data_IF_072869386729
#
_entry.id   IF_072869386729
#
_cell.length_a   1.000
_cell.length_b   1.000
_cell.length_c   1.000
_cell.angle_alpha   90.00
_cell.angle_beta   90.00
_cell.angle_gamma   90.00
#
_symmetry.space_group_name_H-M   'P 1'
#
loop_
_entity.id
_entity.type
_entity.pdbx_description
1 polymer ?
#
# COMPACT_ATOMS: atom_id res chain seq x y z
N UNK A 1 -13.50 -0.58 -1.00
CA UNK A 1 -13.19 -0.84 0.28
C UNK A 1 -12.94 -2.72 0.39
N UNK A 2 -12.02 -2.84 -0.29
CA UNK A 2 -11.45 -4.54 0.12
C UNK A 2 -11.97 -5.19 -0.52
N UNK A 3 -13.06 -5.13 -1.33
CA UNK A 3 -13.72 -6.67 -1.31
C UNK A 3 -13.55 -7.70 -2.12
N UNK A 4 -12.76 -7.71 -3.21
CA UNK A 4 -12.34 -8.59 -4.05
C UNK A 4 -10.93 -8.62 -4.48
N UNK A 5 -10.16 -7.55 -3.12
CA UNK A 5 -8.70 -7.63 -3.44
C UNK A 5 -7.40 -8.98 -3.54
N UNK A 6 -8.37 -10.31 -3.06
CA UNK A 6 -7.48 -11.23 -3.16
C UNK A 6 -7.63 -11.84 -4.14
N UNK A 7 -8.77 -11.73 -4.99
CA UNK A 7 -8.92 -12.46 -6.73
C UNK A 7 -8.38 -11.54 -7.76
N UNK A 8 -7.76 -10.35 -7.21
CA UNK A 8 -6.81 -9.53 -8.08
C UNK A 8 -5.40 -10.40 -8.63
N UNK A 9 -4.82 -10.78 -6.98
CA UNK A 9 -3.93 -11.90 -7.58
C UNK A 9 -3.99 -13.21 -7.69
N UNK A 10 -4.96 -13.43 -8.10
CA UNK A 10 -4.85 -15.10 -8.83
C UNK A 10 -5.57 -14.14 -10.69
N UNK A 11 -5.56 -13.32 -10.75
CA UNK A 11 -5.61 -12.42 -12.09
C UNK A 11 -3.91 -12.27 -12.48
N UNK A 12 -2.99 -12.14 -11.60
CA UNK A 12 -1.72 -12.29 -11.87
C UNK A 12 -0.71 -10.70 -11.66
N UNK A 13 -1.73 -9.99 -10.75
CA UNK A 13 -1.28 -8.40 -10.08
C UNK A 13 -0.31 -9.33 -8.79
N UNK A 14 0.78 -8.74 -8.54
CA UNK A 14 1.77 -8.39 -7.71
C UNK A 14 1.60 -7.91 -6.39
N UNK A 15 0.60 -7.09 -6.76
CA UNK A 15 0.35 -6.06 -5.83
C UNK A 15 -1.18 -5.41 -5.93
N UNK A 16 -2.09 -5.32 -5.11
CA UNK A 16 -3.06 -4.54 -4.93
C UNK A 16 -3.80 -2.84 -4.18
N UNK A 17 -3.90 -2.04 -4.27
CA UNK A 17 -4.18 -0.73 -3.67
C UNK A 17 -5.66 -0.86 -3.33
N UNK A 18 -5.72 -0.88 -2.39
CA UNK A 18 -7.61 -0.84 -1.97
C UNK A 18 -7.45 0.63 -1.27
N UNK A 19 -8.88 1.38 -1.86
CA UNK A 19 -9.51 2.62 -1.30
C UNK A 19 -9.75 3.48 -2.72
N UNK A 20 -9.87 4.88 -2.79
CA UNK A 20 -9.45 5.68 -1.64
C UNK A 20 -10.45 4.94 -0.25
N UNK A 21 -10.11 4.90 0.70
CA UNK A 21 -10.98 5.14 1.79
C UNK A 21 -10.55 5.48 2.92
N UNK A 22 -12.10 5.85 3.43
CA UNK A 22 -12.27 7.32 4.65
C UNK A 22 -12.55 6.97 5.92
N UNK A 23 -12.20 7.90 6.70
CA UNK A 23 -12.34 7.50 8.28
C UNK A 23 -13.82 6.62 8.29
N UNK A 24 -14.91 7.96 8.45
CA UNK A 24 -16.35 7.28 8.22
C UNK A 24 -16.89 6.76 6.82
N UNK A 25 -17.94 5.89 6.88
CA UNK A 25 -18.52 5.77 5.70
C UNK A 25 -18.85 7.10 5.06
N UNK A 26 -19.01 6.72 3.41
CA UNK A 26 -19.66 7.77 2.80
C UNK A 26 -19.97 7.22 1.32
N UNK A 27 -21.48 8.12 0.80
CA UNK A 27 -22.07 7.37 -0.56
C UNK A 27 -21.07 7.68 -1.41
N UNK A 28 -20.38 8.84 -1.47
CA UNK A 28 -19.92 9.95 -2.54
C UNK A 28 -20.52 10.54 -3.59
N UNK A 29 -20.25 11.11 -4.64
CA UNK A 29 -21.34 12.01 -5.35
C UNK A 29 -22.18 11.11 -6.10
N UNK A 30 -23.45 12.10 -6.32
CA UNK A 30 -24.69 11.30 -6.88
C UNK A 30 -24.28 10.95 -8.02
N UNK A 31 -25.54 9.99 -8.14
CA UNK A 31 -24.55 9.20 -9.56
C UNK A 31 -25.94 10.00 -10.51
N UNK A 32 -25.90 9.49 -12.26
CA UNK A 32 -24.63 8.85 -12.37
C UNK A 32 -23.27 9.35 -12.63
N UNK A 33 -22.15 8.60 -12.11
CA UNK A 33 -20.84 9.31 -12.36
C UNK A 33 -19.89 8.76 -12.54
N UNK A 34 -19.69 7.58 -13.20
CA UNK A 34 -18.63 7.01 -14.04
C UNK A 34 -19.22 6.97 -15.70
N UNK A 35 -18.43 7.32 -16.38
CA UNK A 35 -19.08 7.39 -18.03
C UNK A 35 -18.10 6.88 -18.64
N UNK A 36 -18.02 6.06 -19.37
CA UNK A 36 -17.34 5.09 -20.49
C UNK A 36 -17.33 6.13 -21.81
N UNK A 37 -16.21 6.16 -22.89
CA UNK A 37 -15.83 6.96 -23.90
C UNK A 37 -15.23 5.98 -24.98
N UNK A 38 -16.05 5.05 -25.22
CA UNK A 38 -15.69 3.86 -25.86
C UNK A 38 -14.64 4.45 -27.59
N UNK A 39 -15.36 5.70 -28.19
CA UNK A 39 -14.58 5.83 -28.87
C UNK A 39 -12.73 6.51 -28.90
N UNK A 40 -12.51 7.16 -27.55
CA UNK A 40 -11.24 7.54 -26.67
C UNK A 40 -10.79 6.36 -25.72
N UNK A 41 -11.47 5.36 -25.65
CA UNK A 41 -11.05 3.97 -24.71
C UNK A 41 -10.90 4.78 -23.29
N UNK A 42 -11.69 5.99 -23.38
CA UNK A 42 -11.69 6.44 -21.87
C UNK A 42 -12.21 6.61 -21.13
N UNK A 43 -12.08 6.93 -19.61
CA UNK A 43 -13.51 6.94 -18.62
C UNK A 43 -13.50 8.22 -18.04
N UNK A 44 -14.28 9.01 -17.50
CA UNK A 44 -14.41 10.01 -16.92
C UNK A 44 -15.32 9.45 -15.78
N UNK A 45 -14.98 10.23 -14.30
CA UNK A 45 -15.64 9.56 -13.26
C UNK A 45 -15.19 11.47 -12.53
N UNK A 46 -16.60 11.05 -11.59
CA UNK A 46 -16.94 12.11 -10.50
C UNK A 46 -17.26 11.32 -9.08
N UNK A 47 -16.75 10.34 -8.64
CA UNK A 47 -17.15 9.50 -7.32
C UNK A 47 -17.41 10.35 -6.23
N UNK A 48 -15.82 11.02 -5.88
CA UNK A 48 -15.82 11.94 -4.49
C UNK A 48 -15.51 11.05 -3.33
N UNK A 49 -14.53 9.82 -4.08
CA UNK A 49 -14.40 9.03 -2.69
C UNK A 49 -15.73 8.42 -1.97
N UNK A 50 -16.61 7.36 -2.77
CA UNK A 50 -17.40 6.56 -2.02
C UNK A 50 -16.65 5.57 -1.13
N UNK A 51 -16.67 5.65 0.18
CA UNK A 51 -16.01 4.23 0.58
C UNK A 51 -17.08 3.83 2.01
N UNK A 52 -16.58 2.40 1.80
CA UNK A 52 -17.51 1.83 3.42
C UNK A 52 -17.11 2.59 4.78
N UNK A 53 -16.17 2.84 4.80
CA UNK A 53 -15.07 3.24 6.12
C UNK A 53 -13.87 2.61 6.52
N UNK A 54 -13.26 3.22 7.63
CA UNK A 54 -12.03 2.35 8.05
C UNK A 54 -12.42 0.69 8.70
N UNK A 55 -13.31 0.95 9.56
CA UNK A 55 -13.38 -0.21 10.13
C UNK A 55 -14.15 -1.16 9.35
N UNK A 56 -14.86 -0.93 8.44
CA UNK A 56 -15.09 -2.07 7.14
C UNK A 56 -14.21 -2.40 6.48
N UNK A 57 -13.54 -1.82 6.13
CA UNK A 57 -12.16 -1.84 5.01
C UNK A 57 -11.07 -3.25 5.91
N UNK A 58 -10.79 -2.59 7.07
CA UNK A 58 -9.64 -2.86 8.29
C UNK A 58 -10.42 -4.71 8.69
N UNK A 59 -11.36 -4.61 8.98
CA UNK A 59 -12.28 -6.08 9.37
C UNK A 59 -12.55 -6.75 7.74
N UNK A 60 -12.23 -6.38 6.74
CA UNK A 60 -12.43 -7.25 5.19
C UNK A 60 -10.59 -7.23 5.07
N UNK A 61 -9.49 -6.47 5.00
CA UNK A 61 -8.47 -6.90 4.84
C UNK A 61 -7.94 -7.97 5.65
N UNK A 62 -8.49 -8.19 7.31
CA UNK A 62 -7.81 -8.46 8.34
C UNK A 62 -8.64 -10.34 8.06
N UNK A 63 -9.92 -10.44 7.97
CA UNK A 63 -10.32 -11.66 7.61
C UNK A 63 -10.44 -12.32 6.09
N UNK A 64 -9.82 -11.55 5.09
CA UNK A 64 -9.61 -12.21 3.82
C UNK A 64 -8.21 -12.59 3.89
N UNK A 65 -7.91 -13.82 3.53
CA UNK A 65 -6.27 -14.18 3.21
C UNK A 65 -5.68 -13.40 2.02
N UNK A 66 -4.64 -12.80 2.02
CA UNK A 66 -3.82 -12.20 0.85
C UNK A 66 -2.96 -13.71 0.70
N UNK A 67 -2.31 -13.80 -0.64
CA UNK A 67 -1.26 -15.00 -0.80
C UNK A 67 0.01 -14.40 -0.38
N UNK A 68 0.94 -14.73 0.26
CA UNK A 68 1.79 -15.03 1.23
C UNK A 68 2.91 -13.80 0.58
N UNK A 69 2.67 -13.52 -0.77
CA UNK A 69 3.48 -12.94 -1.78
C UNK A 69 2.82 -11.16 -2.36
N UNK A 70 1.66 -11.32 -2.00
CA UNK A 70 0.62 -10.01 -2.33
C UNK A 70 0.81 -9.30 -1.59
N UNK A 71 1.41 -7.99 -2.10
CA UNK A 71 1.50 -6.97 -1.47
C UNK A 71 0.11 -6.16 -1.78
N UNK A 72 -0.02 -5.62 -0.39
CA UNK A 72 -1.55 -4.68 -0.49
C UNK A 72 -0.99 -3.20 0.01
N UNK A 73 -1.79 -2.76 -0.75
CA UNK A 73 -1.47 -1.17 -0.93
C UNK A 73 -3.12 -0.49 0.41
N UNK A 74 -2.94 0.22 1.00
CA UNK A 74 -4.12 1.18 0.74
C UNK A 74 -3.95 2.73 1.09
N UNK A 75 -5.33 2.94 -0.05
CA UNK A 75 -5.26 4.28 -0.77
C UNK A 75 -5.96 5.58 0.33
N UNK A 76 -5.66 6.09 1.31
CA UNK A 76 -6.55 7.15 2.39
C UNK A 76 -6.62 8.16 1.80
N UNK A 77 -7.79 8.28 2.10
CA UNK A 77 -8.53 9.96 1.39
C UNK A 77 -9.49 10.42 2.53
N UNK A 78 -9.67 11.68 2.90
CA UNK A 78 -10.09 12.51 3.57
C UNK A 78 -11.65 12.47 3.33
N UNK A 79 -13.00 12.31 4.27
CA UNK A 79 -14.04 12.53 4.21
C UNK A 79 -14.34 13.67 3.66
N UNK A 80 -15.52 14.07 2.70
CA UNK A 80 -15.91 15.14 2.03
C UNK A 80 -16.54 16.30 3.02
N UNK A 81 -16.70 16.58 4.25
CA UNK A 81 -17.18 16.73 5.21
C UNK A 81 -16.34 17.33 6.69
N UNK A 82 -15.13 16.38 6.70
CA UNK A 82 -13.97 16.44 7.30
C UNK A 82 -13.39 17.62 7.03
N UNK A 83 -13.34 18.60 8.82
CA UNK A 83 -12.72 20.00 8.59
C UNK A 83 -11.69 20.09 8.97
N UNK A 84 -11.04 18.33 9.27
CA UNK A 84 -9.32 18.32 9.32
C UNK A 84 -8.86 17.33 8.88
N UNK A 85 -8.00 17.48 7.42
CA UNK A 85 -7.75 16.35 6.90
C UNK A 85 -6.69 15.69 7.07
N UNK A 86 -5.88 16.46 7.83
CA UNK A 86 -4.40 16.22 8.37
C UNK A 86 -4.84 15.22 9.55
N UNK A 87 -5.90 15.50 10.45
CA UNK A 87 -6.00 14.18 11.28
C UNK A 87 -7.14 12.81 10.63
N UNK A 88 -7.58 12.80 9.39
CA UNK A 88 -7.90 12.18 8.74
C UNK A 88 -7.05 11.22 8.41
N UNK A 89 -6.00 11.91 7.79
CA UNK A 89 -5.13 10.52 7.10
C UNK A 89 -4.01 10.24 8.32
N UNK A 90 -3.64 11.12 9.75
CA UNK A 90 -3.35 10.34 10.43
C UNK A 90 -3.67 9.13 11.20
N UNK A 91 -5.19 9.35 11.30
CA UNK A 91 -6.39 8.09 11.87
C UNK A 91 -6.23 6.99 10.69
N UNK A 92 -6.37 7.41 8.86
CA UNK A 92 -6.13 6.00 8.55
C UNK A 92 -4.59 5.28 8.53
N UNK A 93 -3.32 6.13 8.61
CA UNK A 93 -2.62 5.62 9.03
C UNK A 93 -2.03 4.81 10.30
N UNK A 94 -2.96 5.40 11.10
CA UNK A 94 -2.63 4.60 12.42
C UNK A 94 -3.55 3.16 12.41
N UNK A 95 -4.80 3.31 11.69
CA UNK A 95 -5.54 2.30 11.13
C UNK A 95 -5.36 0.68 10.56
N UNK A 96 -4.15 1.38 9.48
CA UNK A 96 -4.11 0.82 8.02
C UNK A 96 -2.41 0.37 7.85
N UNK A 97 -1.64 1.01 8.42
CA UNK A 97 -0.10 0.47 8.89
C UNK A 97 0.17 -0.92 9.68
N UNK A 98 -0.82 -1.67 10.20
CA UNK A 98 -0.15 -2.91 10.61
C UNK A 98 -0.55 -3.50 9.76
N UNK A 99 -1.45 -3.60 8.92
CA UNK A 99 -2.24 -4.61 7.99
C UNK A 99 -1.70 -3.96 6.52
N UNK A 100 -1.43 -3.24 5.98
CA UNK A 100 -0.87 -2.77 4.98
C UNK A 100 0.42 -3.06 4.56
N UNK A 101 0.75 -3.27 3.51
CA UNK A 101 2.80 -3.07 2.85
C UNK A 101 2.65 -1.83 2.68
N UNK A 102 2.30 -1.00 2.34
CA UNK A 102 2.61 -0.05 1.99
C UNK A 102 1.07 1.30 1.82
N UNK A 103 1.26 2.40 1.80
CA UNK A 103 0.08 3.62 2.23
C UNK A 103 -0.08 4.49 1.20
N UNK A 104 -0.94 5.22 0.74
CA UNK A 104 -0.85 6.86 -0.18
C UNK A 104 -1.83 7.19 0.49
N UNK A 105 -1.25 8.34 0.50
CA UNK A 105 -1.92 9.88 0.29
C UNK A 105 -2.65 10.32 -0.17
N UNK A 106 -3.92 10.47 -0.24
CA UNK A 106 -4.93 10.79 -1.74
C UNK A 106 -4.67 12.46 -1.35
N UNK A 107 -3.93 13.02 -1.85
CA UNK A 107 -4.36 14.80 -1.91
C UNK A 107 -5.07 15.13 -3.19
N UNK A 108 -4.75 14.03 -4.82
CA UNK A 108 -5.25 14.38 -6.01
C UNK A 108 -6.23 14.75 -6.68
N UNK A 109 -7.45 13.67 -5.84
CA UNK A 109 -8.63 13.59 -6.53
C UNK A 109 -9.44 15.26 -6.69
N UNK A 110 -9.64 14.96 -7.99
CA UNK A 110 -10.35 16.06 -8.80
C UNK A 110 -12.39 16.28 -8.07
N UNK A 111 -12.14 15.22 -7.11
CA UNK A 111 -13.67 15.26 -7.10
C UNK A 111 -14.29 15.62 -5.96
N UNK A 112 -13.11 15.68 -4.80
CA UNK A 112 -13.27 15.90 -3.33
C UNK A 112 -13.06 17.90 -3.30
N UNK A 113 -13.97 18.54 -2.81
CA UNK A 113 -13.92 19.69 -3.06
C UNK A 113 -12.52 20.15 -1.82
N UNK A 114 -11.85 20.93 -2.48
CA UNK A 114 -10.59 21.32 -1.65
C UNK A 114 -9.73 20.51 -1.70
N UNK A 115 -9.69 19.46 -1.34
CA UNK A 115 -8.18 18.39 -1.63
C UNK A 115 -6.88 18.91 -2.33
N UNK A 116 -7.40 19.39 -3.94
CA UNK A 116 -5.62 19.61 -4.31
C UNK A 116 -5.00 20.68 -3.60
N UNK A 117 -5.56 21.20 -3.20
CA UNK A 117 -5.17 22.70 -2.31
C UNK A 117 -3.83 22.01 -1.50
N UNK A 118 -4.16 20.75 -0.78
CA UNK A 118 -3.36 20.60 -0.28
C UNK A 118 -1.99 19.72 -0.41
N UNK A 119 -1.96 20.35 -1.76
CA UNK A 119 -0.51 19.62 -2.79
C UNK A 119 -0.05 21.58 -2.32
N UNK A 120 -0.53 22.38 -2.25
CA UNK A 120 0.52 23.61 -1.74
C UNK A 120 1.39 23.80 -0.53
N UNK A 121 2.25 24.57 -1.20
CA UNK A 121 3.68 24.55 0.36
C UNK A 121 3.11 25.35 1.60
N UNK A 122 1.80 26.18 1.68
CA UNK A 122 1.41 26.00 2.32
C UNK A 122 0.75 25.13 3.67
N UNK A 123 0.24 23.69 2.87
CA UNK A 123 -0.49 22.79 3.57
C UNK A 123 0.36 21.87 3.28
N UNK A 124 1.08 21.29 2.47
CA UNK A 124 1.71 20.01 1.93
C UNK A 124 2.75 19.87 3.60
N UNK A 125 3.79 20.55 3.98
CA UNK A 125 4.00 20.06 5.43
C UNK A 125 3.70 20.00 6.55
N UNK A 126 2.56 20.43 6.73
CA UNK A 126 1.92 19.96 7.79
C UNK A 126 0.99 18.51 7.68
N UNK A 127 0.54 18.20 6.38
CA UNK A 127 -0.17 17.04 5.70
C UNK A 127 0.81 15.84 6.13
N UNK A 128 2.40 16.46 5.61
CA UNK A 128 3.34 15.08 5.58
C UNK A 128 3.57 15.32 7.14
N UNK A 129 4.25 16.13 7.70
CA UNK A 129 3.74 16.10 9.46
C UNK A 129 3.14 15.52 9.85
N UNK A 130 1.85 15.22 9.97
CA UNK A 130 0.56 14.79 10.58
C UNK A 130 0.72 13.36 9.99
N UNK A 131 0.91 12.57 8.81
CA UNK A 131 1.60 11.55 8.27
C UNK A 131 2.21 10.99 9.14
N UNK A 132 3.71 11.91 9.22
CA UNK A 132 5.05 11.00 9.80
C UNK A 132 4.70 10.58 11.39
N UNK A 133 4.22 11.72 12.00
CA UNK A 133 4.19 11.43 13.33
C UNK A 133 3.29 10.51 13.72
N UNK A 134 2.17 9.97 12.85
CA UNK A 134 0.84 8.77 13.14
C UNK A 134 1.64 7.59 12.52
N UNK A 135 2.53 7.81 11.52
CA UNK A 135 3.52 6.71 10.93
C UNK A 135 4.86 6.18 12.63
N UNK A 136 5.10 7.50 12.81
CA UNK A 136 6.09 7.00 14.21
C UNK A 136 5.81 6.37 15.35
N UNK A 137 4.59 6.82 15.71
CA UNK A 137 3.92 6.17 16.35
C UNK A 137 3.25 4.71 16.51
N UNK A 138 3.61 4.09 15.27
CA UNK A 138 2.98 2.59 14.85
C UNK A 138 4.59 2.38 15.19
N UNK A 139 4.59 0.88 15.76
CA UNK A 139 5.13 -0.57 15.67
C UNK A 139 5.56 -0.57 14.48
N UNK A 140 6.87 -0.82 13.58
CA UNK A 140 7.33 -1.51 12.54
C UNK A 140 6.32 -3.16 12.37
N UNK A 141 5.72 -3.67 11.63
CA UNK A 141 5.46 -4.73 11.37
C UNK A 141 5.04 -5.73 10.65
N UNK A 142 5.49 -4.58 9.09
CA UNK A 142 6.02 -5.43 7.58
C UNK A 142 6.96 -4.63 6.53
N UNK A 143 8.07 -3.99 7.54
CA UNK A 143 9.43 -3.35 6.96
C UNK A 143 10.27 -4.33 6.49
N UNK A 144 12.21 -3.92 5.96
CA UNK A 144 12.63 -4.88 5.49
C UNK A 144 13.60 -4.34 6.45
N UNK A 145 14.35 -5.43 7.72
CA UNK A 145 14.91 -4.61 8.49
C UNK A 145 16.39 -5.70 8.50
N UNK A 146 15.97 -7.09 7.67
CA UNK A 146 17.22 -8.18 8.04
C UNK A 146 17.04 -8.42 6.44
N UNK A 147 18.19 -9.06 6.09
CA UNK A 147 18.31 -9.65 4.60
C UNK A 147 17.36 -10.92 4.75
N UNK A 148 17.09 -11.37 6.11
CA UNK A 148 15.65 -12.66 5.23
C UNK A 148 14.55 -11.71 5.28
N UNK A 149 13.86 -10.52 5.50
CA UNK A 149 12.97 -10.00 5.67
C UNK A 149 12.96 -9.62 3.87
N UNK A 150 14.40 -8.98 3.66
CA UNK A 150 14.44 -8.41 2.06
C UNK A 150 13.94 -9.96 1.20
N UNK A 151 14.59 -10.77 1.76
CA UNK A 151 14.65 -11.91 0.80
C UNK A 151 13.34 -12.80 0.76
N UNK A 152 12.43 -12.98 1.40
CA UNK A 152 10.99 -13.46 1.56
C UNK A 152 10.83 -12.42 0.42
N UNK A 153 10.39 -11.04 1.02
CA UNK A 153 10.09 -10.44 -0.21
C UNK A 153 10.38 -10.66 -1.63
N UNK A 154 11.40 -11.03 -1.79
CA UNK A 154 12.65 -11.07 -3.73
C UNK A 154 11.77 -11.80 -4.13
N UNK A 155 11.96 -13.67 -3.00
CA UNK A 155 11.31 -14.94 -3.44
C UNK A 155 9.75 -14.86 -3.74
N UNK A 156 9.00 -13.50 -3.05
CA UNK A 156 7.71 -13.42 -3.21
C UNK A 156 7.52 -12.79 -4.67
N UNK A 157 8.01 -12.15 -5.00
CA UNK A 157 8.25 -11.60 -6.58
C UNK A 157 9.02 -9.98 -6.55
N UNK A 158 8.64 -9.65 -5.17
CA UNK A 158 9.32 -8.22 -5.50
C UNK A 158 11.02 -8.24 -5.75
N UNK A 159 10.79 -7.04 -7.33
CA UNK A 159 12.20 -6.63 -7.93
C UNK A 159 12.53 -5.41 -7.18
N UNK A 160 12.00 -5.13 -5.93
CA UNK A 160 12.76 -4.09 -5.50
C UNK A 160 12.39 -3.90 -4.03
N UNK A 161 13.21 -3.37 -3.00
CA UNK A 161 12.80 -3.54 -1.61
C UNK A 161 13.66 -2.02 -0.71
N UNK A 162 12.48 -1.48 -0.12
CA UNK A 162 12.72 0.00 0.54
C UNK A 162 12.89 -0.06 1.85
N UNK A 163 14.33 0.52 2.12
CA UNK A 163 15.43 0.04 3.65
C UNK A 163 14.94 1.48 4.51
N UNK A 164 13.75 2.68 4.17
CA UNK A 164 13.79 3.65 4.58
C UNK A 164 13.82 3.81 5.85
N UNK A 165 12.80 2.88 6.60
CA UNK A 165 12.60 2.55 8.18
C UNK A 165 14.15 2.11 8.83
N UNK A 166 14.63 1.01 8.16
CA UNK A 166 15.29 0.51 8.54
C UNK A 166 16.76 1.00 9.11
N UNK A 167 17.16 2.09 8.04
CA UNK A 167 18.32 2.76 8.08
C UNK A 167 17.95 4.04 8.98
N UNK A 168 16.49 4.32 9.40
CA UNK A 168 16.82 5.21 10.39
C UNK A 168 16.73 4.92 11.80
N UNK A 169 16.31 3.63 11.98
CA UNK A 169 16.76 3.21 13.52
C UNK A 169 18.08 1.86 13.69
N UNK A 170 18.62 1.75 12.31
CA UNK A 170 19.71 0.87 12.32
C UNK A 170 20.98 1.48 11.82
N UNK A 171 20.54 3.00 11.50
CA UNK A 171 21.98 3.36 10.48
C UNK A 171 22.27 2.88 9.15
N UNK A 172 23.19 3.57 8.45
CA UNK A 172 23.53 2.97 7.33
C UNK A 172 24.34 2.09 7.37
N UNK A 173 24.48 1.04 8.41
CA UNK A 173 25.26 -0.01 7.95
C UNK A 173 24.47 -0.99 7.84
N UNK A 174 22.84 -1.20 7.92
CA UNK A 174 21.73 -2.41 7.93
C UNK A 174 22.07 -2.41 5.96
N UNK A 175 22.02 -1.16 5.42
CA UNK A 175 22.19 -2.30 3.99
C UNK A 175 23.11 -3.06 3.72
N UNK A 176 24.46 -2.98 4.39
CA UNK A 176 25.91 -4.04 4.46
C UNK A 176 25.27 -5.36 4.80
N UNK A 177 24.63 -5.38 6.10
CA UNK A 177 24.64 -6.69 6.92
C UNK A 177 22.63 -6.77 5.85
N UNK A 178 22.17 -6.20 4.90
CA UNK A 178 20.97 -7.00 4.44
C UNK A 178 21.66 -7.83 3.60
N UNK A 179 22.58 -7.21 2.47
CA UNK A 179 23.20 -7.42 1.21
C UNK A 179 23.72 -8.98 1.75
N UNK A 180 24.78 -8.62 2.41
CA UNK A 180 25.46 -10.13 2.98
C UNK A 180 24.61 -11.31 3.05
N UNK A 181 23.91 -10.95 3.97
CA UNK A 181 22.86 -11.96 3.75
C UNK A 181 22.03 -12.59 3.00
N UNK A 182 21.72 -11.03 1.85
CA UNK A 182 20.68 -11.89 0.93
C UNK A 182 21.87 -12.40 0.19
N UNK A 183 22.90 -12.23 -0.19
CA UNK A 183 23.98 -13.34 -0.95
C UNK A 183 24.32 -14.79 -0.13
N UNK A 184 24.04 -14.93 1.04
CA UNK A 184 24.33 -16.31 1.67
C UNK A 184 22.96 -17.19 1.18
N UNK A 185 21.86 -16.55 1.24
CA UNK A 185 20.67 -17.05 1.29
C UNK A 185 20.44 -17.32 -0.48
N UNK A 186 20.69 -16.29 -1.28
CA UNK A 186 20.73 -16.88 -2.85
C UNK A 186 21.40 -17.92 -2.81
N UNK A 187 22.61 -17.86 -2.60
CA UNK A 187 24.18 -18.92 -2.63
C UNK A 187 23.19 -20.67 -1.94
N UNK A 188 22.96 -20.23 -0.64
CA UNK A 188 21.77 -21.66 -0.16
C UNK A 188 20.81 -21.93 -1.32
N UNK A 189 20.05 -21.36 -1.30
CA UNK A 189 18.91 -21.99 -2.88
C UNK A 189 19.37 -21.96 -4.06
N UNK A 190 20.90 -22.10 -4.37
CA UNK A 190 21.46 -22.19 -5.54
C UNK A 190 21.32 -21.14 -6.70
N UNK A 191 20.74 -19.65 -6.22
CA UNK A 191 20.20 -18.72 -7.18
C UNK A 191 21.61 -18.08 -7.59
N UNK A 192 22.09 -18.06 -8.68
CA UNK A 192 23.02 -17.36 -9.32
C UNK A 192 23.32 -15.92 -9.38
N UNK A 193 21.53 -15.22 -9.37
CA UNK A 193 21.50 -13.95 -9.57
C UNK A 193 20.26 -13.31 -8.11
N UNK A 194 20.14 -12.38 -7.75
CA UNK A 194 19.03 -12.01 -7.42
C UNK A 194 17.45 -12.16 -8.25
N UNK A 195 17.93 -12.16 -9.43
CA UNK A 195 16.93 -12.04 -10.45
C UNK A 195 16.20 -13.56 -10.58
N UNK A 196 17.16 -14.29 -10.54
CA UNK A 196 16.13 -16.04 -10.53
C UNK A 196 15.95 -16.14 -9.07
N UNK A 197 15.77 -15.76 -8.21
CA UNK A 197 14.91 -15.99 -6.81
C UNK A 197 13.50 -14.69 -7.00
N UNK A 198 13.62 -13.80 -8.31
CA UNK A 198 12.36 -12.81 -7.96
C UNK A 198 11.14 -14.44 -8.37
N UNK A 199 10.15 -14.52 -7.56
CA UNK A 199 8.74 -14.79 -7.92
C UNK A 199 9.43 -16.73 -7.69
N UNK A 200 10.24 -16.71 -6.98
CA UNK A 200 10.60 -17.69 -7.25
C UNK A 200 9.51 -19.32 -6.17
N UNK A 201 8.59 -18.33 -5.14
CA UNK A 201 7.78 -18.85 -5.05
C UNK A 201 6.50 -19.40 -5.07
N UNK A 202 6.45 -18.49 -6.44
CA UNK A 202 5.06 -19.04 -7.38
C UNK A 202 5.29 -19.98 -8.86
N UNK A 203 6.84 -20.38 -8.97
CA UNK A 203 7.27 -21.49 -9.70
C UNK A 203 6.94 -22.66 -9.84
N UNK A 204 6.97 -23.06 -7.94
CA UNK A 204 6.98 -24.05 -7.65
C UNK A 204 5.14 -24.75 -7.48
N UNK A 205 4.15 -23.86 -7.72
CA UNK A 205 3.05 -24.47 -7.92
C UNK A 205 2.76 -25.14 -8.85
N UNK A 206 3.19 -24.65 -9.79
CA UNK A 206 3.12 -25.01 -11.40
C UNK A 206 3.57 -26.50 -11.77
N UNK A 207 4.59 -27.06 -11.00
CA UNK A 207 5.68 -28.04 -11.54
C UNK A 207 4.83 -29.50 -10.81
N UNK A 208 3.51 -29.01 -10.06
CA UNK A 208 2.92 -30.49 -9.38
C UNK A 208 1.49 -31.08 -9.58
N UNK A 209 1.22 -30.39 -10.81
CA UNK A 209 -0.51 -30.77 -10.93
C UNK A 209 -0.28 -31.70 -11.84
#
# INVERSE_FOLDING_TARGET
DAECFQNLFKLGFGFVEVGSVTPVAQDGNQRPRVFRLPADEAIVNRCGFNSAGHDVVLGRLESTPRPENGFVGVNLGKNKTSPDAKKDFADGVRKFAPVADYLVINISSPNTPGLRALQGDAELPGVLAAVKSAKDEMEPQRGVFTGDDAYAKIRAGASLVQLYTAMVYHGPGVVASIKARLRELLANDGFQTLYDAVGADHERTTAGS
#
